data_IF_164396724412
#
_entry.id   IF_164396724412
#
_cell.length_a   1.000
_cell.length_b   1.000
_cell.length_c   1.000
_cell.angle_alpha   90.00
_cell.angle_beta   90.00
_cell.angle_gamma   90.00
#
_symmetry.space_group_name_H-M   'P 1'
#
loop_
_entity.id
_entity.type
_entity.pdbx_description
1 polymer ?
#
# COMPACT_ATOMS: atom_id res chain seq x y z
N UNK A 1 -14.97 -5.95 -20.39
CA UNK A 1 -14.98 -6.17 -19.28
C UNK A 1 -15.29 -4.30 -18.30
N UNK A 2 -16.33 -4.06 -17.90
CA UNK A 2 -16.27 -2.88 -17.84
C UNK A 2 -15.71 -2.96 -15.85
N UNK A 3 -14.69 -2.10 -15.85
CA UNK A 3 -14.04 -2.66 -13.97
C UNK A 3 -15.19 -2.27 -13.40
N UNK A 4 -14.83 -2.90 -11.90
CA UNK A 4 -15.65 -2.51 -10.83
C UNK A 4 -15.30 -1.29 -10.82
N UNK A 5 -16.13 -0.35 -10.28
CA UNK A 5 -16.12 1.16 -9.97
C UNK A 5 -14.86 1.49 -8.54
N UNK A 6 -13.87 2.47 -8.68
CA UNK A 6 -13.07 2.68 -7.86
C UNK A 6 -13.69 2.92 -6.71
N UNK A 7 -13.23 2.16 -5.40
CA UNK A 7 -13.48 3.20 -4.47
C UNK A 7 -13.89 4.53 -4.22
N UNK A 8 -14.48 5.36 -3.66
CA UNK A 8 -14.48 6.22 -3.27
C UNK A 8 -13.63 7.23 -2.37
N UNK A 9 -13.74 8.59 -3.23
CA UNK A 9 -12.48 9.16 -2.74
C UNK A 9 -12.42 10.88 -3.14
N UNK A 10 -12.00 11.21 -2.73
CA UNK A 10 -11.36 12.73 -2.80
C UNK A 10 -11.20 12.71 -4.68
N UNK A 11 -11.99 13.70 -5.21
CA UNK A 11 -11.79 13.98 -6.95
C UNK A 11 -10.45 14.39 -6.79
N UNK A 12 -9.46 13.93 -7.98
CA UNK A 12 -8.10 14.25 -8.34
C UNK A 12 -8.11 15.17 -9.07
N UNK A 13 -7.23 16.19 -9.04
CA UNK A 13 -6.76 17.64 -10.36
C UNK A 13 -6.35 16.82 -10.94
N UNK A 14 -6.66 17.25 -12.56
CA UNK A 14 -5.91 16.63 -13.77
C UNK A 14 -4.32 16.40 -13.36
N UNK A 15 -3.54 15.03 -13.97
CA UNK A 15 -2.20 14.81 -13.38
C UNK A 15 -1.62 14.74 -11.99
N UNK A 16 -1.91 15.84 -11.10
CA UNK A 16 -1.02 16.01 -10.34
C UNK A 16 -1.95 14.76 -9.00
N UNK A 17 -3.37 14.69 -9.26
CA UNK A 17 -3.88 13.85 -8.55
C UNK A 17 -4.68 14.75 -7.07
N UNK A 18 -4.62 14.25 -6.36
CA UNK A 18 -4.64 14.64 -4.65
C UNK A 18 -3.33 15.29 -4.08
N UNK A 19 -2.61 15.53 -4.88
CA UNK A 19 -1.14 15.79 -3.96
C UNK A 19 -1.63 17.12 -3.07
N UNK A 20 -2.25 18.22 -3.41
CA UNK A 20 -2.62 19.45 -2.67
C UNK A 20 -3.53 19.15 -1.71
N UNK A 21 -4.10 18.01 -1.52
CA UNK A 21 -5.41 17.40 -0.39
C UNK A 21 -4.73 16.69 0.67
N UNK A 22 -3.42 16.13 0.21
CA UNK A 22 -2.36 15.39 1.42
C UNK A 22 -1.66 15.83 2.30
N UNK A 23 -1.30 16.10 3.15
CA UNK A 23 -0.44 16.32 3.65
C UNK A 23 0.44 15.55 3.90
N UNK A 24 1.86 16.25 3.00
CA UNK A 24 2.75 15.06 3.04
C UNK A 24 3.90 14.58 4.06
N UNK A 25 3.60 15.49 4.77
CA UNK A 25 4.39 15.56 6.20
C UNK A 25 3.91 14.63 7.52
N UNK A 26 2.49 14.17 7.36
CA UNK A 26 1.51 13.32 8.47
C UNK A 26 0.46 13.09 7.35
N UNK A 27 0.32 12.07 6.20
CA UNK A 27 -0.07 11.75 5.59
C UNK A 27 -1.68 11.10 5.90
N UNK A 28 -1.26 10.17 7.39
CA UNK A 28 -2.29 9.57 8.19
C UNK A 28 -3.04 10.10 8.61
N UNK A 29 -3.00 11.61 9.15
CA UNK A 29 -4.08 12.31 9.62
C UNK A 29 -5.13 12.56 8.25
N UNK A 30 -4.05 13.16 7.42
CA UNK A 30 -5.48 13.31 6.25
C UNK A 30 -6.24 11.95 5.77
N UNK A 31 -5.35 11.19 6.03
CA UNK A 31 -6.59 9.55 5.68
C UNK A 31 -7.68 9.23 6.27
N UNK A 32 -6.91 9.50 7.58
CA UNK A 32 -8.22 9.35 8.94
C UNK A 32 -9.41 10.84 8.55
N UNK A 33 -8.99 12.03 8.96
CA UNK A 33 -10.13 12.76 7.94
C UNK A 33 -10.57 12.23 6.62
N UNK A 34 -10.65 11.63 5.82
CA UNK A 34 -10.98 10.87 4.65
C UNK A 34 -12.24 10.26 5.40
N UNK A 35 -11.92 9.39 5.96
CA UNK A 35 -12.47 8.11 6.89
C UNK A 35 -14.07 8.85 7.07
N UNK A 36 -13.95 10.00 7.81
CA UNK A 36 -15.36 10.54 8.16
C UNK A 36 -16.10 10.85 7.02
N UNK A 37 -15.64 11.08 5.71
CA UNK A 37 -16.64 11.57 4.47
C UNK A 37 -16.86 9.97 3.31
N UNK A 38 -15.60 9.49 3.13
CA UNK A 38 -15.62 8.16 1.97
C UNK A 38 -15.64 6.87 2.77
N UNK A 39 -15.74 6.81 4.39
CA UNK A 39 -15.62 5.35 4.64
C UNK A 39 -13.92 4.46 4.76
N UNK A 40 -14.42 3.14 5.40
CA UNK A 40 -12.96 2.59 5.72
C UNK A 40 -11.72 1.96 4.48
N UNK A 41 -12.81 2.33 3.19
CA UNK A 41 -11.86 1.96 1.65
C UNK A 41 -12.02 3.19 0.86
N UNK A 42 -10.85 3.91 0.77
CA UNK A 42 -10.98 5.16 -0.30
C UNK A 42 -9.89 5.46 -1.26
N UNK A 43 -10.15 5.69 -2.37
CA UNK A 43 -9.51 5.59 -3.50
C UNK A 43 -8.49 7.21 -3.25
N UNK A 44 -7.14 7.23 -3.03
CA UNK A 44 -6.90 8.67 -3.58
C UNK A 44 -5.72 8.82 -4.90
N UNK A 45 -5.12 9.42 -5.40
CA UNK A 45 -4.18 9.11 -6.37
C UNK A 45 -2.99 10.54 -6.55
N UNK A 46 -1.87 10.34 -6.38
CA UNK A 46 -0.57 11.20 -6.43
C UNK A 46 0.00 11.13 -7.45
N UNK A 47 0.18 12.15 -8.37
CA UNK A 47 0.36 11.95 -9.90
C UNK A 47 0.21 10.71 -10.65
N UNK A 48 0.81 10.32 -10.94
CA UNK A 48 1.03 8.33 -11.62
C UNK A 48 0.66 7.54 -10.98
N UNK A 49 0.93 7.67 -9.02
CA UNK A 49 0.39 6.70 -8.17
C UNK A 49 -1.33 6.45 -7.85
N UNK A 50 -1.63 5.03 -7.97
CA UNK A 50 -2.91 5.27 -7.33
C UNK A 50 -2.91 4.19 -5.79
N UNK A 51 -3.15 4.37 -4.98
CA UNK A 51 -3.55 4.14 -3.84
C UNK A 51 -5.14 3.88 -3.21
N UNK A 52 -5.34 2.75 -2.86
CA UNK A 52 -6.00 1.76 -1.88
C UNK A 52 -5.85 2.67 -0.47
N UNK A 53 -6.41 3.09 0.35
CA UNK A 53 -6.11 3.65 1.52
C UNK A 53 -7.44 2.71 2.62
N UNK A 54 -6.51 1.96 3.42
CA UNK A 54 -7.54 1.29 4.31
C UNK A 54 -7.64 1.48 5.78
N UNK A 55 -8.98 2.18 5.91
CA UNK A 55 -8.90 2.98 7.60
C UNK A 55 -9.06 1.91 8.43
N UNK A 56 -9.76 0.63 8.68
CA UNK A 56 -10.12 -0.34 9.40
C UNK A 56 -9.45 -1.64 9.19
N UNK A 57 -8.36 -1.90 10.86
CA UNK A 57 -8.11 -3.26 10.59
C UNK A 57 -8.83 -4.48 10.31
N UNK A 58 -10.52 -4.80 10.24
CA UNK A 58 -10.47 -5.73 9.77
C UNK A 58 -10.34 -5.73 8.22
N UNK A 59 -10.63 -4.63 7.47
CA UNK A 59 -9.74 -4.60 6.05
C UNK A 59 -8.59 -4.76 5.94
N UNK A 60 -8.07 -4.31 6.81
CA UNK A 60 -6.29 -4.52 6.52
C UNK A 60 -5.68 -6.21 6.85
N UNK A 61 -6.64 -6.41 7.72
CA UNK A 61 -6.48 -8.36 8.18
C UNK A 61 -6.70 -8.62 7.11
N UNK A 62 -7.97 -8.68 6.63
CA UNK A 62 -8.90 -9.54 5.26
C UNK A 62 -7.81 -9.49 4.10
N UNK A 63 -7.64 -8.28 3.57
CA UNK A 63 -7.04 -8.10 2.67
C UNK A 63 -5.38 -8.42 2.77
N UNK A 64 -4.56 -7.95 3.82
CA UNK A 64 -2.90 -8.00 3.62
C UNK A 64 -2.45 -9.16 4.41
N UNK A 65 -3.01 -9.71 5.20
CA UNK A 65 -3.17 -11.05 5.83
C UNK A 65 -3.39 -12.37 5.23
N UNK A 66 -4.48 -12.27 4.96
CA UNK A 66 -5.53 -13.26 4.32
C UNK A 66 -4.81 -13.63 2.79
N UNK A 67 -4.85 -12.54 2.31
CA UNK A 67 -4.78 -12.56 0.93
C UNK A 67 -3.29 -12.25 0.08
N UNK A 68 -2.44 -12.67 0.94
CA UNK A 68 -0.82 -12.02 1.01
C UNK A 68 -0.59 -12.40 -0.70
N UNK A 69 -1.28 -13.04 -1.58
CA UNK A 69 -0.67 -13.02 -2.74
C UNK A 69 -1.01 -12.18 -3.45
N UNK A 70 -2.13 -11.47 -3.44
CA UNK A 70 -2.62 -10.54 -3.97
C UNK A 70 -2.35 -8.99 -3.91
N UNK A 71 -1.92 -9.00 -2.73
CA UNK A 71 -1.36 -7.45 -1.57
C UNK A 71 -0.04 -7.37 -1.13
N UNK A 72 1.04 -8.66 -1.65
CA UNK A 72 2.30 -8.58 -1.08
C UNK A 72 3.04 -8.13 -2.24
N UNK A 73 2.79 -7.86 -3.31
CA UNK A 73 3.96 -7.44 -4.05
C UNK A 73 4.12 -5.73 -3.49
N UNK A 74 5.65 -5.44 -3.89
CA UNK A 74 6.43 -3.70 -3.66
C UNK A 74 5.69 -3.01 -4.54
N UNK A 75 5.49 -1.82 -5.08
CA UNK A 75 5.84 -0.70 -5.71
C UNK A 75 6.83 -0.66 -6.39
N UNK A 76 7.13 -0.17 -7.27
CA UNK A 76 8.21 0.18 -7.74
C UNK A 76 8.90 1.59 -7.21
N UNK A 77 9.93 1.65 -6.59
CA UNK A 77 10.42 2.81 -5.98
C UNK A 77 12.07 3.53 -6.19
N UNK A 78 11.98 4.41 -7.27
CA UNK A 78 13.25 4.44 -8.41
C UNK A 78 14.44 4.85 -7.46
N UNK A 79 14.57 4.84 -6.23
CA UNK A 79 15.65 4.61 -5.04
C UNK A 79 16.33 3.66 -4.73
N UNK A 80 15.53 2.45 -4.66
CA UNK A 80 16.14 1.29 -4.35
C UNK A 80 17.21 0.55 -4.65
N UNK A 81 17.22 0.73 -6.20
CA UNK A 81 18.67 -0.08 -7.21
C UNK A 81 19.82 0.84 -6.99
N UNK A 82 19.69 2.31 -7.02
CA UNK A 82 20.58 3.70 -7.19
C UNK A 82 21.44 3.11 -5.04
N UNK A 83 20.61 3.34 -4.68
CA UNK A 83 21.48 2.78 -3.31
C UNK A 83 21.96 1.61 -2.64
N UNK A 84 21.52 0.57 -3.62
CA UNK A 84 21.80 -0.42 -3.55
C UNK A 84 21.29 -1.74 -2.50
N UNK A 85 20.24 -0.76 -2.31
CA UNK A 85 19.46 -1.78 -1.30
C UNK A 85 18.12 -2.62 -1.06
N UNK A 86 18.52 -2.65 -2.62
CA UNK A 86 17.15 -3.74 -3.44
C UNK A 86 17.68 -5.57 -2.51
N UNK A 87 18.72 -5.82 -2.03
CA UNK A 87 18.83 -6.76 -1.73
C UNK A 87 17.85 -7.27 -0.12
N UNK A 88 17.81 -5.72 0.60
CA UNK A 88 17.33 -6.20 1.68
C UNK A 88 15.06 -6.41 1.09
N UNK A 89 14.73 -8.18 2.19
CA UNK A 89 13.88 -8.92 1.11
C UNK A 89 12.53 -7.45 1.81
N UNK A 90 12.44 -6.83 2.57
CA UNK A 90 11.77 -5.47 2.93
C UNK A 90 10.90 -4.85 1.42
N UNK A 91 11.61 -4.67 0.63
CA UNK A 91 11.74 -3.98 -0.91
C UNK A 91 11.50 -4.99 -1.89
N UNK A 92 11.72 -6.62 -1.69
CA UNK A 92 11.82 -7.67 -2.56
C UNK A 92 10.58 -7.26 -3.20
N UNK A 93 10.32 -7.86 -4.63
CA UNK A 93 9.18 -7.94 -4.96
C UNK A 93 8.72 -9.31 -4.73
N UNK A 94 7.26 -9.38 -4.55
CA UNK A 94 6.83 -10.84 -3.83
C UNK A 94 7.02 -11.59 -5.09
N UNK A 95 7.78 -13.10 -4.88
CA UNK A 95 7.77 -14.29 -5.61
C UNK A 95 8.47 -15.69 -4.31
N UNK A 96 9.17 -16.51 -5.09
CA UNK A 96 9.80 -17.89 -4.29
C UNK A 96 10.99 -17.10 -3.60
N UNK A 97 11.83 -15.65 -4.39
CA UNK A 97 12.76 -15.91 -3.09
C UNK A 97 12.43 -14.84 -1.78
N UNK A 98 11.17 -14.17 -2.03
CA UNK A 98 10.75 -13.04 -0.80
C UNK A 98 9.98 -14.51 -0.42
N UNK A 99 9.41 -15.46 -0.22
CA UNK A 99 8.57 -16.30 0.29
C UNK A 99 9.64 -17.17 0.81
N UNK A 100 10.70 -17.36 0.83
CA UNK A 100 11.77 -18.18 1.20
C UNK A 100 12.60 -17.23 2.74
N UNK A 101 13.20 -15.91 2.31
CA UNK A 101 13.51 -15.33 3.40
C UNK A 101 12.10 -15.10 4.18
N UNK A 102 10.95 -14.93 3.66
CA UNK A 102 9.81 -14.71 5.14
C UNK A 102 9.97 -15.63 5.58
N UNK A 103 9.45 -17.17 4.88
CA UNK A 103 9.69 -18.59 5.65
C UNK A 103 10.77 -18.37 6.92
N UNK A 104 12.08 -17.99 6.37
CA UNK A 104 13.49 -17.81 7.33
C UNK A 104 13.23 -17.19 8.55
N UNK A 105 12.79 -16.13 7.85
CA UNK A 105 12.58 -15.11 9.17
C UNK A 105 11.68 -16.09 10.16
N UNK A 106 10.95 -16.26 9.64
CA UNK A 106 9.56 -16.65 11.11
C UNK A 106 10.18 -17.74 11.43
N UNK A 107 10.57 -18.19 11.05
CA UNK A 107 11.12 -19.61 11.74
C UNK A 107 12.46 -19.48 12.52
N UNK A 108 12.84 -18.36 12.35
CA UNK A 108 14.32 -18.03 13.23
C UNK A 108 13.36 -16.54 14.92
N UNK A 109 12.56 -16.50 14.51
CA UNK A 109 12.13 -15.21 14.97
C UNK A 109 10.78 -15.85 15.96
N UNK A 110 9.91 -16.73 15.66
CA UNK A 110 8.73 -17.17 16.14
C UNK A 110 9.17 -17.00 17.73
N UNK A 111 8.57 -16.35 18.52
CA UNK A 111 8.37 -16.22 19.88
C UNK A 111 7.11 -17.48 19.80
N UNK A 112 7.84 -18.47 21.39
CA UNK A 112 7.11 -19.61 21.66
C UNK A 112 5.24 -19.15 22.12
#
# INVERSE_FOLDING_TARGET
RKGSPLPPGPTPFPLLGNAFAINIEEPWKTYIEWKATYGDVLYARLLNQEFDILNSQGDAVELLEKRPQNYSDRPFIATIEPYGIGFKFAFGRYGDRWRLCQRIFHQRFRVP
#
